data_IF_848712434431
#
_entry.id   IF_848712434431
#
_cell.length_a   1.000
_cell.length_b   1.000
_cell.length_c   1.000
_cell.angle_alpha   90.00
_cell.angle_beta   90.00
_cell.angle_gamma   90.00
#
_symmetry.space_group_name_H-M   'P 1'
#
loop_
_entity.id
_entity.type
_entity.pdbx_description
1 polymer ?
#
# COMPACT_ATOMS: atom_id res chain seq x y z
N UNK A 1 -24.47 3.80 23.76
CA UNK A 1 -24.44 3.71 21.67
C UNK A 1 -24.80 2.41 21.39
N UNK A 2 -25.58 2.29 20.05
CA UNK A 2 -26.48 1.02 19.65
C UNK A 2 -24.95 -0.04 19.46
N UNK A 3 -25.59 -1.41 19.43
CA UNK A 3 -24.64 -2.21 18.89
C UNK A 3 -24.09 -2.69 17.84
N UNK A 4 -25.00 -1.57 16.35
CA UNK A 4 -24.70 -1.40 15.64
C UNK A 4 -23.84 -0.29 15.12
N UNK A 5 -23.84 0.98 16.45
CA UNK A 5 -22.62 1.94 15.73
C UNK A 5 -21.83 1.53 16.32
N UNK A 6 -21.94 0.51 17.10
CA UNK A 6 -20.41 0.17 18.12
C UNK A 6 -19.30 -0.91 17.20
N UNK A 7 -20.51 -1.57 16.90
CA UNK A 7 -19.73 -2.74 15.42
C UNK A 7 -18.87 -2.20 14.55
N UNK A 8 -20.00 -0.90 13.86
CA UNK A 8 -19.27 -0.35 13.10
C UNK A 8 -17.67 0.59 13.36
N UNK A 9 -17.76 1.47 14.11
CA UNK A 9 -16.96 1.68 14.64
C UNK A 9 -15.27 0.76 14.64
N UNK A 10 -15.95 -0.58 15.57
CA UNK A 10 -14.69 -0.85 15.70
C UNK A 10 -14.11 -1.89 14.14
N UNK A 11 -15.20 -2.40 13.36
CA UNK A 11 -14.79 -2.57 11.93
C UNK A 11 -13.62 -1.48 11.58
N UNK A 12 -14.02 -0.42 11.46
CA UNK A 12 -13.14 0.90 10.85
C UNK A 12 -11.88 1.29 11.60
N UNK A 13 -11.84 0.43 12.82
CA UNK A 13 -10.41 0.55 13.06
C UNK A 13 -9.38 -0.97 12.47
N UNK A 14 -10.33 -1.51 11.55
CA UNK A 14 -9.30 -2.31 11.09
C UNK A 14 -9.53 -2.63 9.66
N UNK A 15 -8.85 -1.57 8.78
CA UNK A 15 -9.09 -0.99 7.10
C UNK A 15 -8.68 -2.24 6.37
N UNK A 16 -8.28 -3.35 6.83
CA UNK A 16 -8.31 -4.70 5.97
C UNK A 16 -9.59 -5.29 5.85
N UNK A 17 -10.21 -5.08 6.97
CA UNK A 17 -11.98 -5.98 7.12
C UNK A 17 -12.64 -4.94 6.07
N UNK A 18 -12.80 -3.47 6.54
CA UNK A 18 -13.24 -2.54 5.35
C UNK A 18 -13.56 -3.25 4.21
N UNK A 19 -12.09 -3.19 3.77
CA UNK A 19 -11.52 -3.20 2.59
C UNK A 19 -12.29 -5.05 1.62
N UNK A 20 -12.46 -5.74 2.70
CA UNK A 20 -12.67 -7.27 2.16
C UNK A 20 -14.40 -6.83 2.27
N UNK A 21 -14.65 -6.15 3.10
CA UNK A 21 -16.69 -6.09 3.22
C UNK A 21 -17.38 -5.50 2.07
N UNK A 22 -16.28 -3.91 1.30
CA UNK A 22 -16.92 -3.49 0.16
C UNK A 22 -16.04 -4.37 -0.75
N UNK A 23 -15.47 -5.05 -0.66
CA UNK A 23 -15.53 -6.76 -1.82
C UNK A 23 -15.98 -7.98 -1.36
N UNK A 24 -17.08 -7.75 -0.59
CA UNK A 24 -18.37 -8.75 -0.25
C UNK A 24 -17.66 -10.27 -0.45
N UNK A 25 -16.08 -10.43 0.43
CA UNK A 25 -16.08 -11.43 0.70
C UNK A 25 -15.84 -11.92 1.95
N UNK A 26 -16.33 -11.59 2.48
CA UNK A 26 -16.07 -11.16 4.24
C UNK A 26 -17.24 -12.93 4.56
N UNK A 27 -16.78 -13.51 5.56
CA UNK A 27 -17.70 -14.42 6.52
C UNK A 27 -18.01 -13.74 7.48
N UNK A 28 -19.48 -12.97 7.55
CA UNK A 28 -20.06 -12.49 8.76
C UNK A 28 -19.50 -12.80 10.39
N UNK A 29 -19.68 -14.17 10.24
CA UNK A 29 -19.88 -14.59 11.85
C UNK A 29 -18.59 -14.58 12.03
N UNK A 30 -17.37 -14.93 11.31
CA UNK A 30 -16.01 -14.97 11.61
C UNK A 30 -15.45 -13.80 11.51
N UNK A 31 -15.88 -12.62 11.05
CA UNK A 31 -15.80 -11.06 11.51
C UNK A 31 -16.62 -10.82 12.46
N UNK A 32 -17.48 -11.20 13.26
CA UNK A 32 -18.23 -10.53 14.55
C UNK A 32 -17.42 -11.42 15.93
N UNK A 33 -16.80 -12.65 15.45
CA UNK A 33 -16.02 -13.06 16.84
C UNK A 33 -14.67 -12.34 16.55
N UNK A 34 -14.04 -11.95 15.64
CA UNK A 34 -12.61 -11.22 15.77
C UNK A 34 -13.17 -10.17 15.89
N UNK A 35 -13.82 -9.31 16.22
CA UNK A 35 -14.43 -7.84 16.16
C UNK A 35 -14.17 -7.52 18.30
N UNK A 36 -14.51 -8.88 18.74
CA UNK A 36 -15.04 -9.28 19.95
C UNK A 36 -15.39 -7.88 20.51
N UNK A 37 -16.50 -7.27 19.78
CA UNK A 37 -17.55 -6.49 20.40
C UNK A 37 -18.57 -6.87 21.22
N UNK A 38 -18.96 -6.27 22.58
CA UNK A 38 -19.79 -6.47 23.51
C UNK A 38 -20.91 -6.99 23.26
N UNK A 39 -21.95 -8.35 22.69
CA UNK A 39 -22.92 -8.79 22.55
C UNK A 39 -23.05 -9.82 21.44
N UNK A 40 -24.39 -10.25 20.88
CA UNK A 40 -24.58 -11.72 20.38
C UNK A 40 -23.54 -11.34 19.30
N UNK A 41 -23.17 -12.62 18.99
CA UNK A 41 -22.43 -12.57 17.65
C UNK A 41 -23.21 -12.58 16.01
N UNK A 42 -24.19 -13.28 16.43
CA UNK A 42 -25.53 -13.41 15.21
C UNK A 42 -25.88 -11.44 15.15
N UNK A 43 -25.95 -10.76 15.52
CA UNK A 43 -26.69 -9.17 16.14
C UNK A 43 -25.47 -8.71 15.35
N UNK A 44 -24.29 -8.64 15.90
CA UNK A 44 -23.04 -8.14 15.51
C UNK A 44 -22.47 -8.94 13.90
N UNK A 45 -22.51 -9.91 13.44
CA UNK A 45 -22.83 -10.14 11.95
C UNK A 45 -23.90 -9.49 10.93
N UNK A 46 -25.03 -9.54 11.74
CA UNK A 46 -26.16 -8.92 11.12
C UNK A 46 -25.64 -7.61 10.93
N UNK A 47 -25.26 -6.30 12.04
CA UNK A 47 -24.74 -5.43 12.14
C UNK A 47 -23.67 -5.05 10.88
N UNK A 48 -22.91 -6.05 10.82
CA UNK A 48 -21.57 -5.76 9.56
C UNK A 48 -22.06 -6.44 8.25
N UNK A 49 -23.35 -7.27 7.82
CA UNK A 49 -24.03 -7.01 6.74
C UNK A 49 -24.28 -5.54 5.93
N UNK A 50 -25.15 -5.35 7.30
CA UNK A 50 -26.22 -4.08 7.00
C UNK A 50 -25.13 -2.86 6.40
N UNK A 51 -23.75 -2.58 7.28
CA UNK A 51 -22.54 -2.16 7.07
C UNK A 51 -22.78 -2.53 5.92
N UNK A 52 -21.80 -3.45 5.12
CA UNK A 52 -20.91 -3.62 3.64
C UNK A 52 -22.52 -3.20 3.04
N UNK A 53 -23.79 -3.19 3.17
CA UNK A 53 -24.37 -2.69 1.96
C UNK A 53 -23.93 -1.22 1.69
N UNK A 54 -23.85 -0.79 3.10
CA UNK A 54 -23.67 1.05 2.92
C UNK A 54 -22.56 1.61 2.24
N UNK A 55 -21.57 0.41 2.13
CA UNK A 55 -20.50 0.52 1.61
C UNK A 55 -20.04 1.09 -0.15
N UNK A 56 -19.25 1.61 -0.13
CA UNK A 56 -18.88 1.60 -1.74
C UNK A 56 -18.63 0.59 -2.22
N UNK A 57 -18.71 -0.30 -3.35
CA UNK A 57 -18.34 -1.08 -4.02
C UNK A 57 -16.60 -1.49 -3.75
N UNK A 58 -15.92 -2.27 -4.04
CA UNK A 58 -14.80 -2.70 -3.89
C UNK A 58 -14.27 -2.34 -5.57
N UNK A 59 -13.80 -1.20 -6.10
CA UNK A 59 -13.15 -1.41 -7.28
C UNK A 59 -12.05 -0.97 -7.81
N UNK A 60 -11.20 -0.90 -8.77
CA UNK A 60 -9.90 -0.87 -9.17
C UNK A 60 -9.54 -0.28 -10.60
N UNK A 61 -9.19 0.63 -10.34
CA UNK A 61 -8.51 1.19 -11.74
C UNK A 61 -6.87 1.27 -11.91
N UNK A 62 -6.14 0.81 -13.16
CA UNK A 62 -5.39 0.72 -13.79
C UNK A 62 -4.65 2.39 -13.87
N UNK A 63 -3.36 2.69 -13.56
CA UNK A 63 -2.77 4.34 -13.44
C UNK A 63 -1.82 4.00 -15.13
N UNK A 64 -1.99 5.20 -16.15
CA UNK A 64 -1.09 5.42 -16.79
C UNK A 64 -0.21 6.10 -16.23
N UNK A 65 1.04 5.05 -15.98
CA UNK A 65 2.15 5.32 -15.73
C UNK A 65 3.57 4.62 -16.79
N UNK A 66 4.80 4.70 -16.74
CA UNK A 66 5.87 4.37 -17.24
C UNK A 66 6.71 4.09 -15.77
N UNK A 67 7.14 2.32 -16.01
CA UNK A 67 7.42 1.78 -14.54
C UNK A 67 8.78 1.69 -15.36
N UNK A 68 10.38 2.27 -14.61
CA UNK A 68 11.53 1.81 -15.38
C UNK A 68 12.52 1.25 -13.82
N UNK A 69 13.43 0.61 -13.83
CA UNK A 69 14.21 0.11 -13.03
C UNK A 69 15.12 1.01 -13.26
N UNK A 70 16.18 1.78 -12.27
CA UNK A 70 17.61 2.05 -11.93
C UNK A 70 18.46 1.28 -10.75
N UNK A 71 19.74 0.72 -11.58
CA UNK A 71 21.03 0.10 -10.31
C UNK A 71 21.68 1.13 -9.75
N UNK A 72 22.54 0.41 -9.24
CA UNK A 72 23.92 1.42 -8.87
C UNK A 72 22.97 2.23 -7.55
N UNK A 73 22.13 2.38 -7.05
CA UNK A 73 21.47 2.85 -6.36
C UNK A 73 22.06 3.20 -4.95
N UNK A 74 22.68 4.34 -4.18
CA UNK A 74 23.00 3.98 -2.74
C UNK A 74 23.16 5.74 -2.08
N UNK A 75 23.26 5.20 -0.71
CA UNK A 75 23.14 6.41 0.13
C UNK A 75 24.23 7.66 0.23
N UNK A 76 23.65 8.64 0.00
CA UNK A 76 24.44 9.78 -0.13
C UNK A 76 24.28 10.86 1.30
N UNK A 77 25.12 12.08 1.41
CA UNK A 77 24.85 12.54 2.83
C UNK A 77 25.18 13.77 2.25
N UNK A 78 25.34 14.86 3.18
CA UNK A 78 25.72 16.10 2.68
C UNK A 78 25.32 17.04 1.47
N UNK A 79 26.40 17.97 0.72
CA UNK A 79 26.14 18.33 -0.23
C UNK A 79 25.42 17.55 -1.60
N UNK A 80 25.81 16.11 -1.69
CA UNK A 80 25.41 15.69 -2.33
C UNK A 80 23.68 15.08 -2.39
N UNK A 81 22.87 15.78 -0.90
CA UNK A 81 21.65 15.11 -0.81
C UNK A 81 20.69 16.08 -1.97
N UNK A 82 21.58 17.06 -2.09
CA UNK A 82 20.22 18.37 -3.20
C UNK A 82 20.68 17.38 -4.76
N UNK A 83 21.00 15.88 -5.22
CA UNK A 83 21.02 15.17 -6.10
C UNK A 83 20.50 13.61 -6.06
N UNK A 84 19.84 13.82 -4.75
CA UNK A 84 18.81 12.64 -4.48
C UNK A 84 17.62 12.59 -5.38
N UNK A 85 17.73 10.99 -5.50
CA UNK A 85 16.07 10.62 -6.20
C UNK A 85 15.39 10.20 -5.10
N UNK A 86 15.46 10.14 -3.58
CA UNK A 86 14.52 9.90 -2.69
C UNK A 86 14.99 10.50 -1.14
N UNK A 87 14.59 10.96 -0.92
CA UNK A 87 14.93 11.64 0.96
C UNK A 87 13.63 11.15 1.65
N UNK A 88 14.10 10.87 2.87
CA UNK A 88 12.89 10.42 3.32
C UNK A 88 14.09 10.57 5.13
N UNK A 89 13.84 11.93 5.61
CA UNK A 89 14.28 12.34 6.63
C UNK A 89 15.99 11.95 6.36
N UNK A 90 17.05 11.94 7.08
CA UNK A 90 18.07 11.50 6.84
C UNK A 90 18.90 10.49 6.12
N UNK A 91 17.86 10.03 5.61
CA UNK A 91 18.08 9.02 4.32
C UNK A 91 17.70 9.71 3.43
N UNK A 92 19.01 9.58 2.49
CA UNK A 92 19.41 9.89 0.94
C UNK A 92 19.53 8.83 -0.08
N UNK A 93 19.28 8.70 -1.12
CA UNK A 93 19.54 7.82 -2.19
C UNK A 93 19.40 8.56 -3.30
N UNK A 94 20.70 8.38 -3.90
CA UNK A 94 20.86 8.49 -5.43
C UNK A 94 21.98 7.71 -6.18
N UNK A 95 21.91 7.64 -7.59
CA UNK A 95 22.92 6.90 -8.45
C UNK A 95 24.18 7.28 -7.86
N UNK A 96 25.08 6.15 -8.18
CA UNK A 96 26.59 6.12 -7.77
C UNK A 96 26.81 6.56 -6.55
N UNK A 97 26.03 6.65 -5.79
CA UNK A 97 26.31 6.85 -4.28
C UNK A 97 26.55 5.66 -3.49
N UNK A 98 27.62 5.75 -2.32
CA UNK A 98 28.36 4.57 -1.55
C UNK A 98 28.47 3.67 -2.10
N UNK A 99 28.29 2.38 -1.69
CA UNK A 99 28.68 0.75 -2.06
C UNK A 99 27.57 0.70 -3.67
N UNK A 100 26.25 1.50 -3.94
CA UNK A 100 25.56 1.50 -5.11
C UNK A 100 24.89 -0.05 -4.95
N UNK A 101 24.70 -0.44 -3.93
CA UNK A 101 23.70 -1.67 -3.72
C UNK A 101 22.70 -2.10 -3.66
N UNK A 102 21.84 -1.12 -4.20
CA UNK A 102 20.35 -0.85 -4.19
C UNK A 102 19.94 -0.37 -5.94
N UNK A 103 18.61 -1.10 -5.54
CA UNK A 103 18.08 -0.65 -7.22
C UNK A 103 16.68 0.11 -6.92
N UNK A 104 16.48 1.27 -7.16
CA UNK A 104 15.28 1.76 -7.43
C UNK A 104 14.32 1.69 -8.57
N UNK A 105 13.16 1.30 -8.17
CA UNK A 105 12.41 1.74 -9.14
C UNK A 105 11.18 2.79 -9.20
N UNK A 106 11.07 3.25 -10.28
CA UNK A 106 10.74 4.09 -10.41
C UNK A 106 9.56 4.54 -11.71
N UNK A 107 8.10 4.73 -10.63
CA UNK A 107 7.03 4.71 -12.19
C UNK A 107 6.74 6.59 -12.24
N UNK A 108 6.52 6.85 -13.38
CA UNK A 108 6.41 8.30 -13.59
C UNK A 108 5.13 8.62 -14.54
N UNK A 109 4.06 9.43 -14.17
CA UNK A 109 2.60 9.69 -14.91
C UNK A 109 1.72 9.72 -13.38
N UNK A 110 0.28 8.92 -13.68
CA UNK A 110 -0.41 9.23 -12.67
C UNK A 110 -0.61 8.27 -11.36
N UNK A 111 0.44 8.97 -10.73
CA UNK A 111 0.65 7.86 -9.59
C UNK A 111 0.15 8.97 -8.30
N UNK A 112 -0.17 8.37 -7.07
CA UNK A 112 -0.87 9.12 -6.18
C UNK A 112 -0.48 8.18 -4.83
N UNK A 113 -0.68 8.82 -3.41
CA UNK A 113 -0.77 7.66 -2.13
C UNK A 113 -1.42 6.67 -2.23
N UNK A 114 -2.80 6.77 -2.77
CA UNK A 114 -3.35 5.31 -2.84
C UNK A 114 -2.31 4.32 -3.68
N UNK A 115 -1.85 4.48 -5.10
CA UNK A 115 -0.94 4.13 -5.75
C UNK A 115 0.26 3.14 -4.71
N UNK A 116 1.22 4.54 -4.21
CA UNK A 116 2.37 3.91 -3.37
C UNK A 116 1.51 3.01 -1.87
N UNK A 117 -0.28 3.45 -2.25
CA UNK A 117 -0.15 1.93 -0.75
C UNK A 117 -0.59 0.59 -1.18
N UNK A 118 -0.66 0.61 -3.02
CA UNK A 118 -1.02 -0.72 -2.97
C UNK A 118 0.02 -1.31 -3.36
N UNK A 119 0.99 -0.56 -3.92
CA UNK A 119 2.72 -0.95 -4.17
C UNK A 119 3.53 -1.49 -3.11
N UNK A 120 3.44 -0.82 -1.86
CA UNK A 120 3.77 -1.30 -0.70
C UNK A 120 3.37 -2.68 -0.09
N UNK A 121 1.37 -2.58 -0.14
CA UNK A 121 1.18 -3.93 -0.18
C UNK A 121 1.10 -5.25 -0.96
N UNK A 122 1.39 -4.89 -2.33
CA UNK A 122 2.21 -5.79 -3.01
C UNK A 122 3.38 -6.30 -2.92
N UNK A 123 4.47 -5.17 -2.69
CA UNK A 123 5.98 -5.79 -2.46
C UNK A 123 5.67 -7.03 -1.34
N UNK A 124 5.32 -6.40 0.52
CA UNK A 124 5.02 -6.96 1.21
C UNK A 124 4.14 -8.45 1.05
N UNK A 125 3.50 -8.78 -0.06
CA UNK A 125 3.23 -9.96 -0.29
C UNK A 125 4.46 -11.06 -1.28
N UNK A 126 4.74 -10.05 -1.92
CA UNK A 126 6.56 -11.08 -2.23
C UNK A 126 7.33 -10.95 -1.56
N UNK A 127 7.56 -10.77 -0.01
CA UNK A 127 8.65 -10.37 0.95
C UNK A 127 9.90 -9.72 0.35
N UNK A 128 8.99 -8.49 -0.31
CA UNK A 128 10.46 -7.19 -0.48
C UNK A 128 10.17 -6.52 0.45
N UNK A 129 10.79 -6.48 1.85
CA UNK A 129 10.92 -4.91 2.30
C UNK A 129 11.53 -3.56 1.69
N UNK A 130 10.95 -2.30 1.23
CA UNK A 130 11.59 -1.37 0.53
C UNK A 130 12.00 -0.78 1.70
N UNK A 131 13.54 -0.11 1.37
CA UNK A 131 14.17 0.50 2.00
C UNK A 131 13.90 1.84 2.38
N UNK A 132 13.56 2.42 1.29
CA UNK A 132 13.14 3.69 1.22
C UNK A 132 11.86 3.70 0.14
N UNK A 133 10.36 4.49 0.24
CA UNK A 133 9.87 4.47 -0.79
C UNK A 133 9.13 6.08 -0.91
N UNK A 134 8.77 6.63 -1.60
CA UNK A 134 8.21 8.10 -1.47
C UNK A 134 7.22 8.28 -3.39
N UNK A 135 6.12 9.16 -2.94
CA UNK A 135 5.08 9.87 -4.22
C UNK A 135 5.31 11.34 -3.89
N UNK A 136 5.63 12.06 -5.40
CA UNK A 136 4.88 13.07 -5.36
C UNK A 136 5.42 13.63 -6.16
N UNK A 137 4.85 15.00 -7.15
CA UNK A 137 4.90 15.30 -8.27
C UNK A 137 4.93 14.52 -9.54
N UNK A 138 3.60 13.53 -9.21
CA UNK A 138 3.76 12.64 -10.32
C UNK A 138 4.66 11.42 -10.22
N UNK A 139 5.84 11.33 -9.27
CA UNK A 139 6.46 10.45 -9.62
C UNK A 139 6.37 9.26 -8.81
N UNK A 140 6.36 8.45 -8.15
CA UNK A 140 6.78 7.16 -7.22
C UNK A 140 8.01 6.40 -7.28
N UNK A 141 8.82 6.42 -6.33
CA UNK A 141 9.97 5.55 -5.87
C UNK A 141 10.02 4.92 -5.19
N UNK A 142 10.56 3.43 -5.62
CA UNK A 142 10.54 2.73 -4.38
C UNK A 142 12.06 2.20 -4.23
N UNK A 143 12.76 1.86 -3.33
CA UNK A 143 14.29 1.66 -3.43
C UNK A 143 14.08 -0.10 -2.46
N UNK A 144 14.76 -0.73 -2.91
CA UNK A 144 15.67 -2.16 -2.70
C UNK A 144 16.33 -2.96 -2.47
N UNK A 145 16.55 -3.78 -2.15
CA UNK A 145 18.05 -4.57 -2.35
C UNK A 145 18.23 -5.02 -3.61
N UNK A 146 19.31 -4.83 -4.27
CA UNK A 146 19.69 -5.09 -5.73
C UNK A 146 19.44 -6.54 -5.89
N UNK A 147 19.49 -7.41 -5.06
CA UNK A 147 18.79 -8.68 -6.24
C UNK A 147 17.04 -9.02 -5.97
N UNK A 148 16.35 -8.11 -5.43
CA UNK A 148 15.31 -8.03 -5.23
C UNK A 148 14.66 -7.05 -6.51
N UNK A 149 15.61 -6.25 -7.37
CA UNK A 149 15.14 -5.22 -8.18
C UNK A 149 13.91 -5.92 -9.33
N UNK A 150 14.18 -7.00 -9.85
CA UNK A 150 13.56 -7.52 -10.76
C UNK A 150 12.43 -7.84 -10.67
N UNK A 151 11.78 -8.63 -9.27
CA UNK A 151 10.62 -9.17 -8.61
C UNK A 151 9.87 -7.62 -8.33
N UNK A 152 10.26 -6.45 -7.76
CA UNK A 152 9.91 -5.58 -7.17
C UNK A 152 9.80 -5.07 -8.20
N UNK A 153 10.15 -4.99 -9.58
CA UNK A 153 9.52 -4.03 -10.48
C UNK A 153 8.48 -4.63 -11.01
N UNK A 154 7.88 -6.21 -11.38
CA UNK A 154 7.24 -6.59 -11.77
C UNK A 154 6.07 -6.40 -10.70
N UNK A 155 6.33 -6.39 -9.09
CA UNK A 155 5.24 -6.24 -8.34
C UNK A 155 4.97 -4.63 -8.36
N UNK A 156 5.44 -3.74 -8.46
CA UNK A 156 5.14 -2.41 -9.01
C UNK A 156 3.83 -2.24 -9.99
N UNK A 157 4.78 -3.03 -11.03
CA UNK A 157 3.47 -2.84 -12.73
C UNK A 157 2.40 -3.65 -12.11
N UNK A 158 2.24 -4.97 -11.43
CA UNK A 158 1.09 -5.36 -11.19
C UNK A 158 0.38 -4.44 -10.46
N UNK A 159 0.52 -4.30 -9.28
CA UNK A 159 0.21 -3.15 -8.40
C UNK A 159 -0.46 -1.89 -8.69
N UNK A 160 -0.26 -1.49 -9.83
CA UNK A 160 -0.20 -0.07 -10.82
C UNK A 160 -1.60 -0.23 -11.81
N UNK A 161 -1.59 -1.57 -12.28
CA UNK A 161 -2.33 -1.86 -13.53
C UNK A 161 -3.73 -2.28 -12.70
N UNK A 162 -4.08 -2.11 -10.89
CA UNK A 162 -5.18 -2.12 -10.30
C UNK A 162 -5.20 -1.78 -8.69
N UNK A 163 -4.91 -0.76 -9.00
CA UNK A 163 -4.85 0.39 -7.71
C UNK A 163 -6.75 0.88 -7.33
N UNK A 164 -6.48 0.28 -6.30
CA UNK A 164 -8.41 -0.02 -5.59
C UNK A 164 -9.03 2.06 -5.96
N UNK A 165 -9.59 1.82 -5.67
CA UNK A 165 -10.64 2.83 -5.83
C UNK A 165 -11.08 3.64 -4.36
N UNK A 166 -11.82 4.68 -4.13
CA UNK A 166 -11.96 4.63 -2.56
C UNK A 166 -13.87 4.78 -3.07
#
# INVERSE_FOLDING_TARGET
MSLAAETRRTAEEHPFLVTALRAGIVNYTAAARFLEVDGETDAIATALRRYAEELSAYETDSRDVRVRMESGIGSVDGDAESEALLAVGEAAFAPDGGDGDHTAIVAVGAVDAAALAAVLRRLSLEEIAPIAAGVGEGSLLVVVDRLAGANALRAVEDALAAVPTE
#
